data_IF_785547318150
#
_entry.id   IF_785547318150
#
_cell.length_a   1.000
_cell.length_b   1.000
_cell.length_c   1.000
_cell.angle_alpha   90.00
_cell.angle_beta   90.00
_cell.angle_gamma   90.00
#
_symmetry.space_group_name_H-M   'P 1'
#
loop_
_entity.id
_entity.type
_entity.pdbx_description
1 polymer ?
#
# COMPACT_ATOMS: atom_id res chain seq x y z
N UNK A 1 11.89 -20.32 -2.65
CA UNK A 1 13.02 -19.76 -1.56
C UNK A 1 12.98 -18.11 -2.00
N UNK A 2 12.41 -17.69 -0.59
CA UNK A 2 12.68 -16.09 -0.36
C UNK A 2 13.72 -15.66 1.22
N UNK A 3 14.37 -14.58 1.47
CA UNK A 3 14.26 -14.36 2.32
C UNK A 3 14.51 -13.01 2.14
N UNK A 4 13.74 -11.81 3.30
CA UNK A 4 13.69 -10.65 3.06
C UNK A 4 14.06 -10.05 5.00
N UNK A 5 14.74 -8.52 4.53
CA UNK A 5 15.02 -8.25 5.56
C UNK A 5 14.31 -6.29 4.82
N UNK A 6 13.65 -5.90 6.06
CA UNK A 6 13.05 -4.83 6.03
C UNK A 6 13.40 -4.19 7.72
N UNK A 7 13.76 -2.83 7.36
CA UNK A 7 13.79 -1.48 8.30
C UNK A 7 13.09 -0.58 7.94
N UNK A 8 11.79 -0.19 9.26
CA UNK A 8 11.17 0.86 9.05
C UNK A 8 11.65 2.07 10.47
N UNK A 9 11.93 3.29 10.46
CA UNK A 9 11.92 4.33 11.64
C UNK A 9 11.41 5.36 10.97
N UNK A 10 10.80 5.48 12.25
CA UNK A 10 10.01 6.58 12.25
C UNK A 10 10.59 7.82 12.63
N UNK A 11 11.50 8.91 12.60
CA UNK A 11 12.47 9.79 13.56
C UNK A 11 12.91 9.11 14.71
N UNK A 12 12.95 9.69 15.63
CA UNK A 12 13.30 9.34 16.83
C UNK A 12 12.26 8.46 17.67
N UNK A 13 10.98 8.17 17.13
CA UNK A 13 10.36 7.61 18.37
C UNK A 13 10.04 5.71 18.10
N UNK A 14 10.80 5.21 17.00
CA UNK A 14 10.59 3.79 17.33
C UNK A 14 11.56 3.70 16.15
N UNK A 15 11.92 1.62 15.99
CA UNK A 15 12.43 1.39 15.05
C UNK A 15 11.79 0.12 14.76
N UNK A 16 11.14 -0.50 13.20
CA UNK A 16 10.68 -1.76 13.36
C UNK A 16 11.68 -2.75 12.44
N UNK A 17 12.46 -3.32 13.00
CA UNK A 17 13.16 -4.71 11.56
C UNK A 17 12.17 -6.07 11.76
N UNK A 18 12.38 -6.67 10.95
CA UNK A 18 11.85 -7.51 10.01
C UNK A 18 12.64 -8.28 9.43
N UNK A 19 12.28 -9.75 10.22
CA UNK A 19 13.53 -10.67 9.30
C UNK A 19 12.26 -11.68 8.65
N UNK A 20 12.78 -12.17 7.73
CA UNK A 20 11.57 -13.27 6.94
C UNK A 20 12.31 -14.07 6.22
N UNK A 21 11.47 -15.44 6.35
CA UNK A 21 11.69 -16.73 5.29
C UNK A 21 10.31 -16.95 4.55
N UNK A 22 10.68 -17.28 3.18
CA UNK A 22 9.27 -17.82 2.24
C UNK A 22 9.85 -18.83 1.73
N UNK A 23 8.47 -19.60 1.31
CA UNK A 23 8.71 -20.74 0.40
C UNK A 23 7.43 -20.36 -0.60
N UNK A 24 7.73 -20.37 -2.02
CA UNK A 24 6.62 -19.98 -2.94
C UNK A 24 6.31 -21.51 -3.69
N UNK A 25 5.25 -21.46 -4.17
CA UNK A 25 5.18 -22.57 -5.18
C UNK A 25 3.78 -21.92 -6.05
N UNK A 26 4.51 -22.27 -7.55
CA UNK A 26 3.51 -21.92 -8.73
C UNK A 26 2.71 -23.03 -9.40
N UNK A 27 1.15 -23.02 -9.00
CA UNK A 27 0.48 -23.70 -9.06
C UNK A 27 0.66 -23.46 -10.70
N UNK A 28 0.50 -22.18 -11.47
CA UNK A 28 0.46 -22.05 -12.99
C UNK A 28 1.72 -21.05 -12.97
N UNK A 29 1.66 -20.88 -14.29
CA UNK A 29 2.62 -19.20 -14.67
C UNK A 29 2.39 -18.34 -13.99
N UNK A 30 0.91 -18.27 -14.03
CA UNK A 30 0.38 -16.44 -13.19
C UNK A 30 -0.22 -16.64 -11.74
N UNK A 31 -0.19 -18.04 -11.20
CA UNK A 31 -0.97 -18.46 -9.87
C UNK A 31 0.82 -18.86 -8.82
N UNK A 32 0.71 -17.97 -7.84
CA UNK A 32 1.03 -18.56 -6.83
C UNK A 32 1.30 -18.57 -5.28
N UNK A 33 1.06 -19.59 -4.72
CA UNK A 33 1.26 -19.76 -2.74
C UNK A 33 2.19 -19.34 -2.61
N UNK A 34 2.24 -18.61 -1.50
CA UNK A 34 3.20 -18.57 -0.59
C UNK A 34 3.00 -19.45 1.12
N UNK A 35 3.95 -19.11 1.73
CA UNK A 35 4.19 -19.62 3.07
C UNK A 35 5.32 -18.55 3.90
N UNK A 36 5.18 -18.04 4.49
CA UNK A 36 6.09 -17.22 5.18
C UNK A 36 6.31 -17.24 6.18
N UNK A 37 7.24 -16.75 6.49
CA UNK A 37 7.48 -16.80 8.37
C UNK A 37 8.10 -15.29 8.62
N UNK A 38 7.49 -14.35 9.48
CA UNK A 38 8.62 -13.20 10.09
C UNK A 38 8.34 -13.05 11.22
N UNK A 39 9.68 -12.88 11.81
CA UNK A 39 10.28 -11.88 13.02
C UNK A 39 10.71 -10.26 13.01
N UNK A 40 9.54 -9.90 13.47
CA UNK A 40 9.72 -8.72 14.11
C UNK A 40 10.03 -8.24 15.34
N UNK A 41 10.60 -7.13 15.20
CA UNK A 41 11.54 -6.18 16.11
C UNK A 41 11.08 -4.95 16.50
N UNK A 42 10.32 -4.38 17.38
CA UNK A 42 10.13 -3.03 17.47
C UNK A 42 10.64 -2.37 18.54
N UNK A 43 11.82 -1.15 18.48
CA UNK A 43 12.36 -0.68 19.47
C UNK A 43 11.79 0.88 19.72
N UNK A 44 11.96 1.68 20.65
CA UNK A 44 11.63 2.54 21.33
C UNK A 44 12.14 3.50 21.85
N UNK A 45 13.00 3.91 21.55
CA UNK A 45 14.39 4.98 21.99
C UNK A 45 13.53 6.31 22.91
N UNK A 46 12.09 6.56 22.39
CA UNK A 46 11.68 7.32 22.67
C UNK A 46 10.43 6.65 23.19
N UNK A 47 9.50 6.52 24.41
CA UNK A 47 8.67 6.12 24.77
C UNK A 47 7.08 7.31 24.47
N UNK A 48 6.25 7.27 23.55
CA UNK A 48 5.18 7.91 23.57
C UNK A 48 3.84 7.17 23.97
N UNK A 49 2.78 7.54 23.95
CA UNK A 49 1.23 7.03 24.53
C UNK A 49 1.20 5.90 23.33
N UNK A 50 0.91 4.75 23.82
CA UNK A 50 0.76 3.75 22.95
C UNK A 50 1.45 2.98 22.19
N UNK A 51 3.07 3.48 22.45
CA UNK A 51 3.90 2.97 21.84
C UNK A 51 4.94 1.99 22.85
N UNK A 52 5.02 0.77 22.76
CA UNK A 52 5.54 -0.51 23.64
C UNK A 52 6.57 -0.98 22.33
N UNK A 53 7.84 -1.71 23.40
CA UNK A 53 8.53 -2.40 22.55
C UNK A 53 8.34 -3.62 22.44
N UNK A 54 8.55 -4.58 21.42
CA UNK A 54 7.52 -5.88 20.76
C UNK A 54 8.54 -6.22 20.01
N UNK A 55 8.29 -7.81 20.30
CA UNK A 55 9.11 -9.17 19.60
C UNK A 55 7.38 -9.43 19.07
N UNK A 56 7.73 -10.16 17.48
CA UNK A 56 6.01 -10.39 16.89
C UNK A 56 6.75 -11.78 15.52
N UNK A 57 6.19 -12.79 16.11
CA UNK A 57 6.46 -14.04 14.85
C UNK A 57 4.60 -13.91 14.47
N UNK A 58 5.23 -14.05 12.96
CA UNK A 58 4.23 -14.72 12.35
C UNK A 58 4.14 -15.26 11.01
N UNK A 59 3.31 -16.11 10.62
CA UNK A 59 3.00 -17.09 9.84
C UNK A 59 1.68 -16.47 9.11
N UNK A 60 2.08 -16.40 7.93
CA UNK A 60 1.48 -15.80 6.70
C UNK A 60 1.32 -16.91 5.51
N UNK A 61 -0.21 -17.28 4.96
CA UNK A 61 -0.21 -17.69 3.77
C UNK A 61 -0.72 -16.67 2.63
N UNK A 62 0.07 -16.38 1.71
CA UNK A 62 -0.53 -16.11 0.63
C UNK A 62 -1.23 -16.81 -1.01
N UNK A 63 -1.47 -15.82 -1.32
CA UNK A 63 -2.17 -16.29 -2.76
C UNK A 63 -1.94 -15.26 -3.93
N UNK A 64 -1.05 -15.48 -5.08
CA UNK A 64 -0.85 -14.35 -5.98
C UNK A 64 -1.73 -15.02 -7.02
N UNK A 65 -2.32 -13.97 -7.59
CA UNK A 65 -2.44 -14.00 -8.84
C UNK A 65 -1.93 -13.13 -10.13
N UNK A 66 -1.03 -13.04 -11.00
CA UNK A 66 -0.48 -11.81 -11.92
C UNK A 66 -1.09 -12.49 -13.50
N UNK A 67 -1.72 -11.65 -14.42
CA UNK A 67 -1.80 -11.59 -15.49
C UNK A 67 -1.61 -10.04 -16.29
N UNK A 68 -0.34 -10.32 -17.31
CA UNK A 68 0.07 -8.96 -18.01
C UNK A 68 -0.12 -9.52 -18.80
N UNK A 69 -0.06 -8.97 -19.64
CA UNK A 69 -0.37 -8.05 -21.41
C UNK A 69 0.00 -6.95 -21.64
N UNK A 70 0.98 -6.92 -22.75
CA UNK A 70 1.46 -5.69 -22.93
C UNK A 70 0.65 -5.55 -24.60
N UNK A 71 -0.23 -4.35 -24.64
CA UNK A 71 -0.49 -4.42 -25.38
C UNK A 71 -0.37 -2.02 -25.80
N UNK A 72 0.28 -2.06 -26.68
CA UNK A 72 0.78 -0.63 -27.01
C UNK A 72 1.24 0.11 -25.91
N UNK A 73 1.21 1.39 -25.78
CA UNK A 73 1.94 1.83 -24.30
C UNK A 73 1.28 1.18 -22.72
N UNK A 74 0.11 1.12 -23.09
CA UNK A 74 -0.74 0.22 -21.50
C UNK A 74 -0.55 -1.23 -21.55
N UNK A 75 -0.20 -1.50 -20.53
CA UNK A 75 -0.01 -2.84 -19.94
C UNK A 75 -1.50 -2.80 -19.08
N UNK A 76 -2.08 -4.28 -19.73
CA UNK A 76 -3.14 -4.86 -19.30
C UNK A 76 -2.68 -5.81 -17.76
N UNK A 77 -3.08 -5.37 -17.06
CA UNK A 77 -2.59 -5.54 -15.57
C UNK A 77 -3.98 -6.37 -14.85
N UNK A 78 -3.52 -7.34 -14.74
CA UNK A 78 -5.03 -8.35 -13.14
C UNK A 78 -3.81 -8.29 -12.19
N UNK A 79 -3.91 -8.20 -11.09
CA UNK A 79 -3.36 -8.55 -10.52
C UNK A 79 -3.91 -8.96 -9.21
N UNK A 80 -4.11 -10.24 -8.38
CA UNK A 80 -4.82 -10.12 -7.03
C UNK A 80 -3.34 -10.60 -6.03
N UNK A 81 -3.35 -10.29 -4.99
CA UNK A 81 -2.49 -10.61 -3.99
C UNK A 81 -3.51 -10.66 -2.61
N UNK A 82 -3.46 -11.71 -2.21
CA UNK A 82 -4.08 -12.09 -0.71
C UNK A 82 -3.08 -12.72 0.30
N UNK A 83 -2.82 -12.05 1.23
CA UNK A 83 -2.20 -12.50 2.59
C UNK A 83 -2.94 -13.00 3.81
N UNK A 84 -2.80 -13.71 4.43
CA UNK A 84 -3.51 -13.73 5.88
C UNK A 84 -2.47 -14.92 6.77
N UNK A 85 -2.33 -13.92 7.73
CA UNK A 85 -1.47 -14.26 8.94
C UNK A 85 -2.07 -13.95 10.22
N UNK A 86 -1.28 -14.92 10.97
CA UNK A 86 -1.56 -15.04 12.16
C UNK A 86 -0.17 -14.85 13.27
N UNK A 87 -0.46 -14.20 14.11
CA UNK A 87 1.03 -13.71 14.76
C UNK A 87 0.90 -13.71 16.31
N UNK A 88 2.08 -13.57 16.89
CA UNK A 88 2.11 -13.68 18.50
C UNK A 88 2.92 -12.27 18.64
N UNK A 89 1.99 -11.45 18.97
CA UNK A 89 3.45 -10.41 19.68
C UNK A 89 3.66 -10.22 21.41
N UNK A 90 4.67 -10.22 21.64
CA UNK A 90 5.22 -10.25 23.01
C UNK A 90 5.29 -8.88 23.57
N UNK A 91 4.89 -7.96 24.25
CA UNK A 91 5.52 -6.88 24.86
C UNK A 91 5.77 -7.64 26.41
N UNK A 92 5.23 -7.30 27.61
CA UNK A 92 4.94 -7.61 28.86
C UNK A 92 3.94 -8.72 29.06
N UNK A 93 3.16 -9.10 28.05
CA UNK A 93 2.10 -9.87 27.87
C UNK A 93 1.92 -10.52 26.22
N UNK A 94 1.80 -11.70 26.14
CA UNK A 94 1.32 -11.70 24.52
C UNK A 94 0.03 -11.86 24.44
N UNK A 95 0.15 -11.08 22.73
CA UNK A 95 -1.47 -11.10 22.03
C UNK A 95 -1.34 -11.80 21.04
N UNK A 96 -2.19 -12.95 20.67
CA UNK A 96 -2.53 -13.44 19.02
C UNK A 96 -3.57 -12.44 18.57
N UNK A 97 -2.70 -12.40 16.96
CA UNK A 97 -3.21 -11.32 16.25
C UNK A 97 -3.49 -11.89 15.13
N UNK A 98 -4.66 -11.28 14.33
CA UNK A 98 -4.99 -11.73 12.78
C UNK A 98 -4.92 -10.94 11.98
N UNK A 99 -4.48 -10.95 10.81
CA UNK A 99 -4.54 -9.88 9.80
C UNK A 99 -4.85 -10.60 8.38
N UNK A 100 -5.32 -9.82 7.27
CA UNK A 100 -5.15 -9.83 6.33
C UNK A 100 -4.92 -8.51 5.32
N UNK A 101 -4.02 -8.99 4.47
CA UNK A 101 -3.69 -7.99 3.27
C UNK A 101 -4.34 -8.42 2.18
N UNK A 102 -4.52 -7.58 1.05
CA UNK A 102 -5.50 -7.70 -0.35
C UNK A 102 -4.58 -6.79 -1.03
N UNK A 103 -4.41 -7.01 -1.88
CA UNK A 103 -3.64 -5.92 -3.27
C UNK A 103 -4.42 -6.42 -4.33
N UNK A 104 -5.16 -5.99 -5.02
CA UNK A 104 -5.86 -6.22 -6.50
C UNK A 104 -5.73 -4.65 -7.21
N UNK A 105 -5.47 -5.02 -8.85
CA UNK A 105 -5.11 -4.39 -9.72
C UNK A 105 -5.69 -4.84 -11.28
N UNK A 106 -6.79 -3.89 -11.49
CA UNK A 106 -7.31 -4.40 -12.84
C UNK A 106 -7.19 -2.64 -13.78
N UNK A 107 -6.36 -3.38 -14.74
CA UNK A 107 -6.54 -2.68 -16.19
C UNK A 107 -7.57 -2.68 -16.91
N UNK A 108 -8.43 -1.95 -17.54
CA UNK A 108 -9.57 -1.66 -18.77
C UNK A 108 -9.49 -0.90 -19.66
N UNK A 109 -9.10 -1.64 -21.00
CA UNK A 109 -9.09 -0.55 -21.84
C UNK A 109 -10.29 -0.52 -22.38
N UNK A 110 -10.45 0.80 -22.89
CA UNK A 110 -11.74 1.29 -23.59
C UNK A 110 -11.42 1.34 -24.53
N UNK A 111 -10.39 1.81 -25.35
CA UNK A 111 -10.08 2.34 -26.77
C UNK A 111 -8.59 1.85 -26.91
N UNK A 112 -8.00 1.94 -27.78
CA UNK A 112 -6.53 2.11 -28.18
C UNK A 112 -5.25 3.08 -27.51
N UNK A 113 -6.42 3.89 -27.19
CA UNK A 113 -5.34 4.97 -26.57
C UNK A 113 -5.92 5.16 -24.88
N UNK A 114 -7.24 4.84 -24.21
CA UNK A 114 -8.00 5.55 -23.16
C UNK A 114 -7.92 3.68 -22.58
N UNK A 115 -7.88 3.94 -21.49
CA UNK A 115 -7.92 3.12 -20.24
C UNK A 115 -8.00 3.37 -19.22
N UNK A 116 -9.42 2.48 -18.22
CA UNK A 116 -9.34 2.92 -16.75
C UNK A 116 -8.13 2.11 -15.95
N UNK A 117 -7.90 2.42 -14.68
CA UNK A 117 -7.12 1.41 -14.39
C UNK A 117 -7.34 1.92 -12.33
N UNK A 118 -7.80 0.42 -11.92
CA UNK A 118 -8.03 0.73 -10.80
C UNK A 118 -6.73 0.08 -9.92
N UNK A 119 -6.69 -0.14 -8.77
CA UNK A 119 -5.78 -0.73 -7.99
C UNK A 119 -6.60 -0.57 -6.09
N UNK A 120 -6.93 -1.60 -6.01
CA UNK A 120 -7.40 -1.94 -4.09
C UNK A 120 -6.19 -1.76 -3.54
N UNK A 121 -5.95 -1.56 -2.04
CA UNK A 121 -5.36 -1.78 -0.83
C UNK A 121 -5.69 -2.45 -0.01
N UNK A 122 -6.19 -3.22 0.64
CA UNK A 122 -6.97 -3.25 2.10
C UNK A 122 -5.78 -4.19 3.05
N UNK A 123 -5.48 -3.52 3.92
CA UNK A 123 -5.25 -4.62 5.40
C UNK A 123 -6.13 -4.27 6.42
N UNK A 124 -6.13 -5.04 7.12
CA UNK A 124 -6.81 -5.68 8.24
C UNK A 124 -6.17 -6.24 9.71
N UNK A 125 -6.08 -5.57 10.51
CA UNK A 125 -5.55 -6.31 11.36
C UNK A 125 -6.75 -6.19 13.13
N UNK A 126 -6.62 -7.69 13.29
CA UNK A 126 -7.56 -7.86 14.74
C UNK A 126 -6.56 -7.95 15.56
N UNK A 127 -6.67 -7.74 17.13
CA UNK A 127 -5.83 -7.80 18.35
C UNK A 127 -6.94 -7.51 19.37
N UNK A 128 -7.08 -8.06 20.18
CA UNK A 128 -7.20 -7.50 21.91
C UNK A 128 -6.63 -6.33 22.32
N UNK A 129 -5.53 -5.58 22.15
CA UNK A 129 -4.97 -4.24 22.05
C UNK A 129 -3.87 -4.00 21.12
N UNK A 130 -3.64 -2.63 20.60
CA UNK A 130 -3.06 -2.43 19.63
C UNK A 130 -1.87 -1.37 20.30
N UNK A 131 -0.84 -1.66 19.66
CA UNK A 131 0.04 -0.79 19.35
C UNK A 131 0.72 0.55 18.56
N UNK A 132 0.36 1.68 18.66
CA UNK A 132 1.27 2.40 17.62
C UNK A 132 1.94 1.92 16.74
N UNK A 133 3.20 1.44 16.80
CA UNK A 133 4.32 1.30 15.99
C UNK A 133 3.84 -0.35 15.36
N UNK A 134 2.82 -0.74 15.87
CA UNK A 134 2.53 -2.15 15.12
C UNK A 134 1.45 -2.07 13.72
N UNK A 135 0.63 -0.38 13.95
CA UNK A 135 -0.07 0.10 12.91
C UNK A 135 0.10 0.08 11.27
N UNK A 136 -0.63 -0.57 10.39
CA UNK A 136 -0.34 -0.20 9.03
C UNK A 136 -0.14 1.18 8.89
N UNK A 137 0.82 1.32 8.07
CA UNK A 137 0.76 2.43 7.49
C UNK A 137 0.59 3.14 6.03
N UNK A 138 0.03 4.37 5.92
CA UNK A 138 -0.57 4.38 4.36
C UNK A 138 -0.78 6.27 4.43
N UNK A 139 -0.90 6.25 2.83
CA UNK A 139 -1.01 7.60 2.34
C UNK A 139 -0.06 7.76 0.82
N UNK A 140 0.51 8.22 0.51
CA UNK A 140 1.08 8.40 -1.12
C UNK A 140 0.37 7.94 -2.05
N UNK A 141 1.89 7.71 -2.67
CA UNK A 141 1.44 7.78 -4.11
C UNK A 141 0.72 5.82 -4.43
N UNK A 142 1.76 4.97 -3.70
CA UNK A 142 1.07 3.56 -3.76
C UNK A 142 -0.57 3.01 -3.34
N UNK A 143 -0.96 4.48 -2.25
CA UNK A 143 -2.13 3.83 -1.28
C UNK A 143 -3.42 5.25 -0.95
N UNK A 144 -2.67 6.32 -0.92
CA UNK A 144 -3.90 7.07 -1.12
C UNK A 144 -3.14 8.53 -1.49
N UNK A 145 -3.54 8.91 -2.66
CA UNK A 145 -2.34 10.04 -3.17
C UNK A 145 -3.43 11.63 -2.84
N UNK A 146 -2.32 12.49 -2.76
CA UNK A 146 -3.21 13.68 -1.64
C UNK A 146 -2.82 13.61 -0.25
N UNK A 147 -1.93 12.64 0.07
CA UNK A 147 -1.38 12.69 1.95
C UNK A 147 -0.46 12.40 1.74
N UNK A 148 0.68 12.84 2.66
CA UNK A 148 2.44 12.52 2.63
C UNK A 148 2.59 11.31 2.76
N UNK A 149 3.38 10.34 1.99
CA UNK A 149 3.66 9.03 2.10
C UNK A 149 3.98 8.31 3.46
N UNK A 150 3.54 7.59 3.62
CA UNK A 150 2.76 7.03 5.19
C UNK A 150 2.58 7.55 6.42
N UNK A 151 1.89 9.08 6.14
CA UNK A 151 1.64 9.95 7.36
C UNK A 151 0.00 9.75 7.87
N UNK A 152 -0.50 8.41 7.30
CA UNK A 152 -1.71 7.49 7.98
C UNK A 152 -1.36 6.24 8.54
N UNK A 153 -1.95 5.96 10.03
CA UNK A 153 -1.82 4.69 10.77
C UNK A 153 -3.51 4.77 10.61
N UNK A 154 -3.53 2.90 10.82
CA UNK A 154 -4.18 2.00 10.82
C UNK A 154 -4.61 0.91 11.40
N UNK A 155 -5.21 0.24 12.04
CA UNK A 155 -5.72 -1.76 12.36
C UNK A 155 -6.35 -1.69 11.11
N UNK A 156 -7.27 -1.02 10.37
CA UNK A 156 -8.16 -1.09 9.04
C UNK A 156 -8.22 -0.42 8.10
N UNK A 157 -7.31 -0.84 7.12
CA UNK A 157 -7.96 0.51 5.62
C UNK A 157 -8.48 -0.51 4.52
N UNK A 158 -8.99 0.53 3.82
CA UNK A 158 -9.21 -0.49 2.23
C UNK A 158 -9.18 1.38 1.74
N UNK A 159 -8.19 0.80 0.77
CA UNK A 159 -8.15 1.99 -0.48
C UNK A 159 -8.69 1.90 -1.65
N UNK A 160 -9.46 2.81 -2.52
CA UNK A 160 -9.20 2.41 -4.10
C UNK A 160 -8.67 3.38 -4.94
N UNK A 161 -7.99 3.16 -5.61
CA UNK A 161 -6.93 4.33 -6.59
C UNK A 161 -7.56 4.25 -7.91
N UNK A 162 -8.38 5.35 -8.54
CA UNK A 162 -8.96 5.09 -9.90
C UNK A 162 -7.78 6.50 -10.61
N UNK A 163 -7.52 5.98 -11.80
CA UNK A 163 -7.05 7.03 -13.05
C UNK A 163 -8.22 6.91 -14.73
N UNK A 164 -8.31 7.97 -14.88
CA UNK A 164 -8.72 7.54 -16.47
C UNK A 164 -7.47 8.00 -17.19
N UNK A 165 -6.95 7.03 -17.72
CA UNK A 165 -6.04 7.37 -18.58
C UNK A 165 -5.73 7.94 -20.19
N UNK A 166 -5.65 8.84 -20.69
CA UNK A 166 -5.22 8.82 -22.17
C UNK A 166 -4.26 9.16 -22.80
N UNK A 167 -3.21 8.62 -23.60
CA UNK A 167 -2.48 8.41 -24.69
C UNK A 167 -2.50 9.42 -25.74
N UNK A 168 -2.12 10.53 -25.75
CA UNK A 168 -1.73 11.12 -26.78
C UNK A 168 -1.09 10.65 -27.97
N UNK A 169 0.31 10.25 -27.22
CA UNK A 169 1.45 9.50 -28.15
C UNK A 169 1.81 8.49 -27.57
N UNK A 170 2.81 7.46 -28.20
CA UNK A 170 3.62 6.41 -27.84
C UNK A 170 4.40 6.37 -26.27
N UNK A 171 4.85 7.44 -26.44
CA UNK A 171 5.49 7.69 -25.02
C UNK A 171 5.16 8.82 -24.06
N UNK A 172 3.60 9.15 -24.19
CA UNK A 172 3.36 10.16 -23.20
C UNK A 172 1.70 9.52 -22.67
N UNK A 173 1.77 9.85 -21.53
CA UNK A 173 0.10 9.13 -21.31
C UNK A 173 -0.78 10.55 -19.96
N UNK A 174 -1.58 11.17 -20.28
CA UNK A 174 -2.33 11.70 -18.80
C UNK A 174 -3.53 11.32 -18.23
N UNK A 175 -3.38 11.33 -17.10
CA UNK A 175 -4.67 10.78 -16.30
C UNK A 175 -5.23 11.36 -14.97
N UNK A 176 -6.07 11.23 -15.33
CA UNK A 176 -7.02 11.94 -14.24
C UNK A 176 -6.67 10.80 -12.85
N UNK A 177 -7.17 11.70 -11.61
CA UNK A 177 -6.84 10.48 -10.36
C UNK A 177 -8.58 10.80 -9.66
N UNK A 178 -8.80 9.48 -8.87
CA UNK A 178 -9.75 9.99 -7.57
C UNK A 178 -9.61 8.72 -7.05
N UNK A 179 -9.29 9.00 -5.87
CA UNK A 179 -9.01 8.08 -4.82
C UNK A 179 -10.02 8.39 -3.44
N UNK A 180 -10.53 6.75 -2.96
CA UNK A 180 -11.24 6.56 -1.83
C UNK A 180 -10.53 5.94 -1.05
N UNK A 181 -10.83 6.18 0.30
CA UNK A 181 -10.32 5.10 1.28
C UNK A 181 -10.79 5.49 2.81
N UNK A 182 -11.20 3.97 2.97
CA UNK A 182 -11.74 4.20 4.51
C UNK A 182 -10.77 3.76 5.32
N UNK A 183 -10.78 4.04 6.57
CA UNK A 183 -9.38 4.10 7.80
C UNK A 183 -10.43 4.36 9.51
N UNK A 184 -9.32 2.73 9.93
CA UNK A 184 -10.26 2.37 11.30
C UNK A 184 -9.66 2.32 11.90
N UNK A 185 -8.70 3.68 12.80
CA UNK A 185 -7.97 3.44 13.86
C UNK A 185 -8.37 3.32 15.53
N UNK A 186 -8.40 1.84 16.27
CA UNK A 186 -8.97 1.62 17.48
C UNK A 186 -8.17 2.25 18.92
N UNK A 187 -6.81 3.29 18.33
CA UNK A 187 -6.40 3.49 19.08
C UNK A 187 -6.94 4.75 19.69
N UNK A 188 -7.26 5.58 18.29
CA UNK A 188 -7.38 6.82 18.53
C UNK A 188 -9.13 6.88 18.41
N UNK A 189 -9.80 6.02 18.52
CA UNK A 189 -11.03 5.71 18.01
C UNK A 189 -12.04 6.36 16.89
N UNK A 190 -10.89 6.56 15.93
CA UNK A 190 -11.49 7.40 14.42
C UNK A 190 -11.71 6.30 13.31
N UNK A 191 -12.86 6.94 12.88
CA UNK A 191 -13.23 6.08 11.64
C UNK A 191 -13.94 7.14 10.74
N UNK A 192 -13.05 7.30 9.35
CA UNK A 192 -13.42 7.92 8.82
C UNK A 192 -13.02 7.85 7.22
N UNK A 193 -13.93 8.20 6.21
CA UNK A 193 -13.41 8.03 4.61
C UNK A 193 -13.05 9.43 3.95
N UNK A 194 -12.08 8.69 3.32
CA UNK A 194 -10.90 10.19 2.85
C UNK A 194 -11.05 10.16 1.74
N UNK A 195 -10.88 11.11 0.45
CA UNK A 195 -11.30 11.45 -0.59
C UNK A 195 -9.75 11.94 -1.04
N UNK A 196 -9.46 11.49 -2.46
CA UNK A 196 -8.33 12.24 -2.84
C UNK A 196 -8.76 12.59 -4.64
N UNK A 197 -8.47 13.97 -5.13
CA UNK A 197 -8.36 14.16 -6.84
C UNK A 197 -7.42 15.03 -7.21
N UNK A 198 -7.09 14.53 -8.24
CA UNK A 198 -5.87 15.50 -9.17
C UNK A 198 -6.11 14.85 -10.49
N UNK A 199 -4.77 15.24 -11.04
CA UNK A 199 -3.97 15.18 -12.43
C UNK A 199 -2.70 14.44 -12.21
N UNK A 200 -2.23 13.68 -13.20
CA UNK A 200 -0.71 13.64 -13.69
C UNK A 200 -0.75 12.81 -14.65
N UNK A 201 0.73 12.63 -15.46
CA UNK A 201 1.05 12.46 -16.10
C UNK A 201 2.16 11.21 -16.31
N UNK A 202 2.40 10.84 -17.27
CA UNK A 202 3.51 9.75 -17.03
C UNK A 202 4.70 9.58 -18.54
N UNK A 203 5.78 9.89 -18.47
CA UNK A 203 6.36 9.58 -19.58
C UNK A 203 7.47 8.45 -19.74
N UNK A 204 7.07 7.88 -21.03
CA UNK A 204 8.35 6.95 -21.25
C UNK A 204 9.83 7.55 -21.73
N UNK A 205 10.49 7.26 -21.40
CA UNK A 205 11.91 7.69 -21.43
C UNK A 205 12.48 5.99 -21.66
N UNK A 206 13.44 6.36 -23.13
CA UNK A 206 14.80 5.65 -22.51
C UNK A 206 14.98 4.00 -21.43
N UNK A 207 15.49 5.32 -20.25
CA UNK A 207 15.70 4.42 -19.03
C UNK A 207 14.67 4.25 -18.26
N UNK A 208 13.03 4.00 -18.45
CA UNK A 208 12.06 4.20 -17.57
C UNK A 208 11.00 5.03 -17.80
N UNK A 209 10.13 5.03 -16.54
CA UNK A 209 8.98 5.68 -17.22
C UNK A 209 8.56 6.88 -15.77
N UNK A 210 8.89 7.88 -16.32
CA UNK A 210 8.42 8.76 -15.18
C UNK A 210 7.28 8.97 -15.09
N UNK A 211 6.64 9.40 -13.72
CA UNK A 211 5.04 9.67 -13.46
C UNK A 211 5.40 10.77 -12.75
N UNK A 212 4.32 11.70 -12.85
CA UNK A 212 4.26 13.17 -11.91
C UNK A 212 2.73 13.21 -11.83
N UNK A 213 1.96 13.35 -10.81
CA UNK A 213 0.74 13.11 -10.18
C UNK A 213 0.56 14.58 -8.82
N UNK A 214 0.02 15.18 -9.62
CA UNK A 214 -0.39 16.13 -8.49
C UNK A 214 -1.95 16.21 -8.05
N UNK A 215 -2.15 15.61 -6.67
CA UNK A 215 -3.61 15.27 -5.77
C UNK A 215 -3.63 16.29 -4.52
N UNK A 216 -4.84 16.29 -4.27
CA UNK A 216 -5.41 16.88 -3.05
C UNK A 216 -6.14 16.26 -2.71
N UNK A 217 -5.82 15.87 -0.96
CA UNK A 217 -6.12 14.92 -0.52
C UNK A 217 -7.21 15.96 0.86
N UNK A 218 -8.77 15.19 0.93
CA UNK A 218 -9.43 15.68 1.76
C UNK A 218 -10.03 14.44 2.94
N UNK A 219 -10.07 15.56 3.58
CA UNK A 219 -10.82 14.58 5.31
C UNK A 219 -12.02 15.20 5.32
N UNK A 220 -12.66 14.60 6.13
CA UNK A 220 -13.85 14.65 6.55
C UNK A 220 -14.10 15.73 7.62
N UNK A 221 -15.07 17.05 6.87
CA UNK A 221 -15.29 18.64 7.24
C UNK A 221 -14.24 18.93 7.06
N UNK A 222 -13.04 19.07 6.77
CA UNK A 222 -12.20 20.23 5.51
C UNK A 222 -12.89 20.43 4.40
N UNK A 223 -12.42 21.83 3.72
CA UNK A 223 -12.84 22.23 2.74
C UNK A 223 -11.77 21.65 1.58
N UNK A 224 -12.01 22.05 0.29
CA UNK A 224 -11.29 22.06 -0.24
C UNK A 224 -9.94 23.62 -0.01
N UNK A 225 -8.26 22.74 -0.01
CA UNK A 225 -7.40 24.10 0.16
C UNK A 225 -6.11 23.75 -0.90
N UNK A 226 -5.79 24.30 -1.78
CA UNK A 226 -4.94 24.02 -2.75
C UNK A 226 -3.87 23.75 -1.66
N UNK A 227 -3.44 24.47 -0.71
CA UNK A 227 -2.24 23.98 0.18
C UNK A 227 -2.01 22.86 0.26
N UNK A 228 -3.00 21.86 0.37
CA UNK A 228 -2.95 20.64 0.56
C UNK A 228 -2.21 19.52 -0.64
N UNK A 229 -2.26 20.28 -1.79
CA UNK A 229 -2.04 19.35 -2.84
C UNK A 229 -0.29 19.24 -3.06
N UNK A 230 -0.34 17.93 -3.00
CA UNK A 230 0.98 17.12 -3.19
C UNK A 230 1.61 16.88 -4.76
N UNK A 231 2.74 17.10 -4.52
CA UNK A 231 3.47 16.55 -5.86
C UNK A 231 4.03 15.42 -5.20
N UNK A 232 3.51 14.00 -6.31
CA UNK A 232 3.95 12.57 -6.48
C UNK A 232 4.99 12.55 -7.74
N UNK A 233 6.03 12.00 -7.42
CA UNK A 233 7.11 12.27 -8.33
C UNK A 233 7.75 10.68 -8.26
N UNK A 234 7.56 9.61 -9.63
CA UNK A 234 7.89 8.60 -8.92
C UNK A 234 8.52 8.26 -10.51
N UNK A 235 9.88 7.95 -10.45
CA UNK A 235 10.43 6.55 -11.55
C UNK A 235 10.88 5.27 -11.65
N UNK A 236 10.06 4.89 -12.60
CA UNK A 236 10.17 3.21 -12.68
C UNK A 236 11.24 2.88 -13.80
N UNK A 237 12.42 1.86 -13.40
CA UNK A 237 13.37 1.21 -14.01
C UNK A 237 12.95 -0.14 -14.38
N UNK A 238 13.09 -0.50 -15.30
CA UNK A 238 13.23 -1.89 -15.31
C UNK A 238 14.58 -2.19 -16.30
N UNK A 239 15.41 -3.13 -15.12
CA UNK A 239 16.69 -3.68 -15.31
C UNK A 239 16.17 -5.06 -16.22
#
# INVERSE_FOLDING_TARGET
LSAQLNIFRQDSIFSNTTQGFGISYNITPQTLLKLDYTFENSTTPTPLAFTEEFTKNRIDLGFQYNRRTTQSFFNNTETIKIHTGISQRQTKNTVTQFSIDIEAVKSINISNNTQIHLKNKTHYLQSSSYLTNELERFGGMNTLRGFKENSLNANTFSSIQSEFRYTPSSKLYINSIFDLAYIKNDITNQENTLYSFGFGTSFLTQSGTLKLNLANGLKPKEGFDFSNTILHLTFLTVF
#
